data_IF_222381615558
#
_entry.id   IF_222381615558
#
_cell.length_a   1.000
_cell.length_b   1.000
_cell.length_c   1.000
_cell.angle_alpha   90.00
_cell.angle_beta   90.00
_cell.angle_gamma   90.00
#
_symmetry.space_group_name_H-M   'P 1'
#
loop_
_entity.id
_entity.type
_entity.pdbx_description
1 polymer ?
#
# COMPACT_ATOMS: atom_id res chain seq x y z
N UNK A 1 4.88 -5.74 -1.88
CA UNK A 1 4.29 -5.85 -2.88
C UNK A 1 4.31 -4.92 -3.87
N UNK A 2 4.63 -5.06 -5.46
CA UNK A 2 5.40 -4.05 -6.12
C UNK A 2 3.55 -3.33 -6.68
N UNK A 3 2.58 -4.22 -7.20
CA UNK A 3 1.43 -3.31 -7.75
C UNK A 3 0.43 -4.87 -7.71
N UNK A 4 -0.10 -4.65 -7.39
CA UNK A 4 -1.63 -5.00 -6.83
C UNK A 4 -3.07 -5.38 -7.74
N UNK A 5 -2.81 -4.58 -8.83
CA UNK A 5 -3.35 -4.33 -10.05
C UNK A 5 -2.85 -4.63 -11.32
N UNK A 6 -1.86 -4.71 -11.32
CA UNK A 6 -1.00 -5.04 -12.88
C UNK A 6 -0.15 -6.25 -12.71
N UNK A 7 0.69 -6.30 -12.01
CA UNK A 7 2.15 -7.05 -11.66
C UNK A 7 1.34 -8.46 -11.17
N UNK A 8 0.78 -8.36 -10.49
CA UNK A 8 0.16 -9.87 -9.42
C UNK A 8 -0.32 -10.71 -10.37
N UNK A 9 -1.70 -10.27 -11.05
CA UNK A 9 -2.60 -10.60 -11.69
C UNK A 9 -1.81 -11.28 -13.06
N UNK A 10 -0.65 -10.63 -13.70
CA UNK A 10 0.16 -11.38 -14.53
C UNK A 10 1.23 -12.02 -14.35
N UNK A 11 1.65 -11.96 -13.25
CA UNK A 11 2.52 -12.67 -12.45
C UNK A 11 1.89 -14.45 -12.44
N UNK A 12 0.66 -14.40 -12.11
CA UNK A 12 -0.03 -15.59 -11.33
C UNK A 12 -0.43 -15.99 -12.95
N UNK A 13 -0.95 -15.24 -13.92
CA UNK A 13 -1.46 -15.63 -15.25
C UNK A 13 0.04 -16.56 -15.90
N UNK A 14 1.13 -16.08 -15.84
CA UNK A 14 2.37 -16.62 -16.67
C UNK A 14 2.55 -17.70 -15.91
N UNK A 15 2.69 -17.93 -14.57
CA UNK A 15 3.21 -18.88 -14.02
C UNK A 15 2.04 -20.40 -13.99
N UNK A 16 0.49 -20.33 -14.09
CA UNK A 16 -0.49 -21.18 -14.53
C UNK A 16 0.00 -21.15 -16.07
N UNK A 17 0.11 -20.53 -16.80
CA UNK A 17 0.85 -20.96 -18.48
C UNK A 17 2.17 -21.83 -18.05
N UNK A 18 2.82 -21.10 -17.40
CA UNK A 18 4.12 -22.04 -17.13
C UNK A 18 3.79 -23.55 -16.54
N UNK A 19 3.09 -23.43 -16.04
CA UNK A 19 2.84 -24.89 -15.15
C UNK A 19 2.47 -25.79 -15.72
N UNK A 20 1.69 -24.90 -16.56
CA UNK A 20 1.00 -26.27 -17.67
C UNK A 20 1.33 -26.92 -18.75
N UNK A 21 2.21 -25.80 -19.47
CA UNK A 21 3.38 -26.23 -21.03
C UNK A 21 4.20 -27.29 -19.99
N UNK A 22 5.26 -26.75 -19.28
CA UNK A 22 6.28 -27.62 -18.46
C UNK A 22 5.80 -28.95 -17.85
N UNK A 23 4.46 -29.00 -17.38
CA UNK A 23 3.67 -30.06 -16.69
C UNK A 23 4.50 -29.74 -15.29
N UNK A 24 4.29 -28.73 -14.75
CA UNK A 24 4.92 -28.42 -13.19
C UNK A 24 4.21 -28.26 -12.52
N UNK A 25 3.55 -28.44 -11.85
CA UNK A 25 2.24 -28.29 -11.31
C UNK A 25 2.69 -27.35 -9.75
N UNK A 26 3.87 -27.75 -9.16
CA UNK A 26 4.30 -26.95 -7.93
C UNK A 26 4.45 -25.50 -7.99
N UNK A 27 4.45 -24.81 -9.55
CA UNK A 27 4.35 -23.31 -9.67
C UNK A 27 3.06 -22.99 -9.03
N UNK A 28 2.03 -23.52 -9.43
CA UNK A 28 0.51 -23.28 -8.87
C UNK A 28 0.72 -22.92 -7.54
N UNK A 29 1.70 -23.53 -6.67
CA UNK A 29 1.22 -23.34 -5.27
C UNK A 29 1.83 -21.72 -5.02
N UNK A 30 2.37 -21.26 -5.70
CA UNK A 30 3.01 -19.93 -5.80
C UNK A 30 1.30 -18.65 -5.83
N UNK A 31 0.64 -19.06 -6.65
CA UNK A 31 -0.11 -18.73 -7.42
C UNK A 31 -1.20 -18.85 -6.65
N UNK A 32 -1.39 -20.15 -5.47
CA UNK A 32 -2.50 -20.54 -4.92
C UNK A 32 -2.18 -18.96 -3.53
N UNK A 33 -1.01 -18.95 -2.78
CA UNK A 33 -0.63 -17.92 -1.69
C UNK A 33 -0.60 -16.79 -2.00
N UNK A 34 -0.66 -16.20 -3.33
CA UNK A 34 -0.87 -15.24 -3.87
C UNK A 34 -2.37 -14.95 -4.08
N UNK A 35 -3.12 -16.18 -4.35
CA UNK A 35 -4.58 -15.56 -4.84
C UNK A 35 -5.32 -15.76 -3.18
N UNK A 36 -4.88 -16.62 -2.07
CA UNK A 36 -5.29 -16.43 -1.09
C UNK A 36 -5.37 -15.26 0.20
N UNK A 37 -3.94 -14.69 -0.39
CA UNK A 37 -3.48 -13.43 0.08
C UNK A 37 -4.61 -12.31 -0.58
N UNK A 38 -4.78 -12.30 -1.83
CA UNK A 38 -5.43 -10.99 -2.33
C UNK A 38 -6.55 -11.41 -1.61
N UNK A 39 -7.47 -12.10 -1.28
CA UNK A 39 -8.92 -11.62 -1.07
C UNK A 39 -8.87 -11.36 0.00
N UNK A 40 -7.79 -10.66 0.81
CA UNK A 40 -7.78 -10.22 2.29
C UNK A 40 -7.76 -8.39 1.69
N UNK A 41 -6.90 -8.20 0.38
CA UNK A 41 -7.19 -7.15 -0.22
C UNK A 41 -8.21 -6.42 -0.86
N UNK A 42 -9.10 -6.97 -0.44
CA UNK A 42 -10.62 -6.49 -1.19
C UNK A 42 -11.37 -5.99 -0.53
N UNK A 43 -11.41 -4.67 -1.12
CA UNK A 43 -12.51 -3.81 -0.35
C UNK A 43 -13.59 -4.50 0.20
N UNK A 44 -14.58 -3.83 0.60
CA UNK A 44 -16.05 -4.43 0.48
C UNK A 44 -17.20 -3.82 -0.99
N UNK A 45 -16.69 -2.82 -1.41
CA UNK A 45 -16.96 -2.74 -2.32
C UNK A 45 -17.10 -3.62 -4.01
N UNK A 46 -15.96 -4.60 -3.68
CA UNK A 46 -14.74 -5.45 -4.75
C UNK A 46 -13.64 -4.69 -5.07
N UNK A 47 -13.30 -3.52 -4.80
CA UNK A 47 -12.24 -2.74 -5.39
C UNK A 47 -10.66 -3.49 -4.43
N UNK A 48 -9.64 -3.70 -5.17
CA UNK A 48 -8.48 -4.07 -4.88
C UNK A 48 -7.67 -2.86 -4.09
N UNK A 49 -6.84 -3.17 -3.36
CA UNK A 49 -6.12 -2.67 -2.40
C UNK A 49 -4.89 -1.98 -3.24
N UNK A 50 -4.73 -0.45 -3.48
CA UNK A 50 -4.01 -0.20 -4.21
C UNK A 50 -2.53 1.03 -3.48
N UNK A 51 -3.35 1.35 -2.43
CA UNK A 51 -2.68 1.92 -1.61
C UNK A 51 -1.34 1.26 -1.05
N UNK A 52 -1.28 -0.14 -1.16
CA UNK A 52 -0.25 -1.11 -0.75
C UNK A 52 0.85 -0.63 -1.97
N UNK A 53 0.26 -0.39 -3.31
CA UNK A 53 1.64 -0.66 -4.32
C UNK A 53 2.49 0.57 -4.91
N UNK A 54 3.65 -0.04 -5.23
CA UNK A 54 4.70 1.32 -5.54
C UNK A 54 5.00 1.39 -6.91
N UNK A 55 3.81 1.26 -7.44
CA UNK A 55 3.89 1.84 -9.16
C UNK A 55 2.64 2.74 -9.69
N UNK A 56 2.72 2.22 -10.82
CA UNK A 56 1.58 3.49 -11.66
C UNK A 56 0.01 3.47 -10.82
N UNK A 57 -0.51 2.58 -10.51
CA UNK A 57 -1.40 1.84 -10.38
C UNK A 57 -2.01 2.12 -8.74
N UNK A 58 -0.70 2.77 -8.10
CA UNK A 58 -0.90 3.30 -6.77
C UNK A 58 -1.90 4.57 -6.50
N UNK A 59 -3.00 4.63 -5.88
CA UNK A 59 -3.82 5.85 -5.61
C UNK A 59 -4.83 5.63 -6.62
N UNK A 60 -4.94 4.46 -7.64
CA UNK A 60 -5.93 4.51 -8.67
C UNK A 60 -7.43 3.45 -8.37
N UNK A 61 -8.33 3.94 -8.56
CA UNK A 61 -9.27 2.44 -8.34
C UNK A 61 -8.77 1.17 -9.08
N UNK A 62 -8.51 0.35 -7.41
CA UNK A 62 -8.37 -1.28 -8.05
C UNK A 62 -9.06 -2.03 -9.03
N UNK A 63 -9.11 -2.64 -10.05
CA UNK A 63 -10.28 -3.64 -10.22
C UNK A 63 -9.41 -5.14 -10.51
N UNK A 64 -10.97 -5.98 -9.52
CA UNK A 64 -10.25 -7.27 -9.66
C UNK A 64 -10.65 -8.10 -11.01
N UNK A 65 -10.94 -7.56 -12.00
CA UNK A 65 -11.06 -8.24 -13.64
C UNK A 65 -10.00 -8.60 -13.84
N UNK A 66 -8.71 -8.80 -13.36
CA UNK A 66 -7.21 -9.10 -14.18
C UNK A 66 -6.98 -9.98 -13.44
N UNK A 67 -7.84 -10.55 -12.45
CA UNK A 67 -7.39 -11.62 -11.46
C UNK A 67 -8.43 -12.80 -12.05
N UNK A 68 -9.76 -12.53 -12.76
CA UNK A 68 -10.60 -13.38 -13.19
C UNK A 68 -10.18 -15.31 -13.33
N UNK A 69 -9.17 -14.66 -14.47
CA UNK A 69 -8.56 -15.80 -15.15
C UNK A 69 -8.10 -16.80 -14.11
N UNK A 70 -7.01 -15.98 -12.96
CA UNK A 70 -6.36 -16.93 -12.40
C UNK A 70 -6.77 -17.81 -11.20
N UNK A 71 -8.54 -16.69 -10.61
CA UNK A 71 -8.91 -17.67 -9.66
C UNK A 71 -10.31 -17.97 -10.76
N UNK A 72 -10.50 -18.27 -11.57
CA UNK A 72 -11.23 -19.38 -12.35
C UNK A 72 -10.44 -20.39 -12.49
N UNK A 73 -9.24 -20.54 -12.81
CA UNK A 73 -8.55 -21.48 -12.88
C UNK A 73 -8.40 -22.34 -11.78
N UNK A 74 -7.70 -21.86 -10.78
CA UNK A 74 -7.55 -22.76 -9.46
C UNK A 74 -8.65 -23.09 -8.91
N UNK A 75 -10.03 -22.22 -8.68
CA UNK A 75 -11.22 -22.56 -8.69
C UNK A 75 -11.65 -24.15 -9.02
N UNK A 76 -11.50 -24.51 -10.26
CA UNK A 76 -11.46 -25.10 -11.03
C UNK A 76 -10.93 -26.42 -10.80
N UNK A 77 -9.61 -26.22 -11.01
CA UNK A 77 -8.20 -27.08 -10.64
C UNK A 77 -8.44 -27.73 -9.01
N UNK A 78 -8.80 -27.56 -8.15
CA UNK A 78 -8.48 -27.72 -6.61
C UNK A 78 -10.08 -27.50 -6.10
N UNK A 79 -11.57 -27.23 -6.82
CA UNK A 79 -12.59 -26.88 -5.98
C UNK A 79 -12.85 -26.08 -5.66
N UNK A 80 -12.31 -25.05 -5.73
CA UNK A 80 -12.07 -24.37 -4.13
C UNK A 80 -12.94 -23.00 -4.16
N UNK A 81 -14.21 -23.00 -3.66
CA UNK A 81 -15.42 -22.71 -3.67
C UNK A 81 -15.29 -21.04 -3.48
N UNK A 82 -14.17 -20.43 -2.17
CA UNK A 82 -14.24 -19.01 -2.31
C UNK A 82 -13.32 -18.44 -3.61
N UNK A 83 -12.38 -19.12 -4.53
CA UNK A 83 -12.12 -18.66 -5.64
C UNK A 83 -13.57 -18.28 -6.68
N UNK A 84 -14.60 -19.29 -6.43
CA UNK A 84 -15.70 -19.82 -7.03
C UNK A 84 -16.48 -17.90 -6.99
N UNK A 85 -16.08 -17.82 -5.86
CA UNK A 85 -17.34 -16.78 -5.01
C UNK A 85 -16.79 -15.39 -5.67
N UNK A 86 -15.05 -15.41 -5.57
CA UNK A 86 -14.03 -14.15 -6.15
C UNK A 86 -14.60 -14.10 -7.58
N UNK A 87 -14.68 -14.85 -8.66
CA UNK A 87 -15.01 -15.63 -9.83
C UNK A 87 -16.19 -14.58 -10.06
N UNK A 88 -17.66 -15.04 -9.06
CA UNK A 88 -18.63 -14.43 -9.54
C UNK A 88 -18.98 -12.91 -9.14
N UNK A 89 -18.08 -12.77 -8.01
CA UNK A 89 -18.32 -11.17 -7.63
C UNK A 89 -17.51 -9.97 -9.02
N UNK A 90 -16.22 -10.74 -9.69
CA UNK A 90 -16.22 -10.03 -10.86
C UNK A 90 -16.92 -10.12 -11.52
N UNK A 91 -17.65 -11.10 -12.14
CA UNK A 91 -18.72 -11.15 -13.23
C UNK A 91 -19.99 -10.57 -13.18
N UNK A 92 -20.33 -10.12 -11.78
CA UNK A 92 -21.43 -9.10 -11.53
C UNK A 92 -20.84 -7.98 -11.59
N UNK A 93 -19.47 -7.36 -12.02
CA UNK A 93 -18.82 -6.06 -12.20
C UNK A 93 -19.49 -5.63 -12.98
N UNK A 94 -19.70 -6.42 -14.05
CA UNK A 94 -19.50 -6.72 -16.15
C UNK A 94 -18.25 -6.35 -16.46
N UNK A 95 -17.16 -6.10 -15.48
CA UNK A 95 -15.55 -5.58 -15.98
C UNK A 95 -14.92 -6.90 -16.85
N UNK A 96 -15.40 -8.17 -16.70
CA UNK A 96 -14.78 -9.19 -17.51
C UNK A 96 -13.93 -8.85 -19.09
N UNK A 97 -12.70 -8.26 -19.00
CA UNK A 97 -12.05 -7.91 -19.97
C UNK A 97 -12.24 -9.03 -21.42
N UNK A 98 -12.35 -8.46 -22.50
CA UNK A 98 -12.12 -8.98 -23.85
C UNK A 98 -11.07 -9.96 -23.96
N UNK A 99 -10.37 -9.74 -22.87
CA UNK A 99 -8.86 -10.18 -23.74
C UNK A 99 -8.77 -11.82 -22.72
N UNK A 100 -9.66 -12.10 -21.67
CA UNK A 100 -10.14 -13.45 -21.11
C UNK A 100 -10.74 -14.48 -22.09
N UNK A 101 -11.56 -13.78 -23.42
CA UNK A 101 -12.05 -14.72 -24.32
C UNK A 101 -11.26 -15.51 -25.26
N UNK A 102 -10.00 -14.84 -25.17
CA UNK A 102 -8.83 -15.96 -26.06
C UNK A 102 -8.74 -17.25 -24.94
N UNK A 103 -8.90 -16.80 -23.84
CA UNK A 103 -7.96 -17.71 -22.45
C UNK A 103 -9.01 -18.92 -22.42
N UNK A 104 -10.84 -18.59 -22.97
CA UNK A 104 -11.79 -19.70 -23.13
C UNK A 104 -11.67 -20.31 -24.17
N UNK A 105 -11.52 -19.46 -25.48
CA UNK A 105 -10.87 -20.38 -26.80
C UNK A 105 -10.03 -21.37 -26.73
N UNK A 106 -8.98 -21.28 -25.98
CA UNK A 106 -7.65 -22.17 -25.95
C UNK A 106 -7.56 -22.87 -25.09
N UNK A 107 -8.34 -22.63 -23.67
CA UNK A 107 -8.87 -23.85 -22.65
C UNK A 107 -9.98 -23.52 -22.25
N UNK A 108 -10.88 -25.06 -22.99
CA UNK A 108 -11.66 -25.18 -23.08
C UNK A 108 -12.63 -26.05 -21.45
N UNK A 109 -11.10 -26.62 -20.81
CA UNK A 109 -11.98 -26.71 -19.10
C UNK A 109 -12.09 -25.61 -18.37
N UNK A 110 -11.70 -24.37 -18.69
CA UNK A 110 -12.41 -23.11 -18.11
C UNK A 110 -13.83 -22.72 -18.25
N UNK A 111 -14.61 -23.24 -19.05
CA UNK A 111 -15.79 -23.61 -19.90
C UNK A 111 -16.31 -24.48 -18.65
N UNK A 112 -16.17 -24.92 -17.57
CA UNK A 112 -17.13 -25.85 -16.77
C UNK A 112 -17.84 -25.52 -16.06
N UNK A 113 -18.43 -25.44 -15.02
CA UNK A 113 -19.21 -24.96 -14.05
C UNK A 113 -18.20 -24.76 -12.77
N UNK A 114 -18.56 -23.37 -12.41
CA UNK A 114 -17.25 -23.44 -11.02
C UNK A 114 -18.13 -24.38 -9.96
N UNK A 115 -17.03 -24.15 -9.08
CA UNK A 115 -18.22 -24.90 -7.73
C UNK A 115 -18.88 -24.05 -7.45
N UNK A 116 -19.61 -24.77 -6.06
CA UNK A 116 -19.95 -24.21 -5.27
C UNK A 116 -19.49 -22.94 -4.62
N UNK A 117 -20.23 -21.27 -4.05
CA UNK A 117 -19.65 -20.71 -3.77
C UNK A 117 -19.07 -20.99 -2.21
N UNK A 118 -17.61 -20.77 -1.40
CA UNK A 118 -17.66 -21.04 -0.13
C UNK A 118 -18.05 -19.03 0.42
N UNK A 119 -18.26 -18.83 1.80
CA UNK A 119 -18.33 -17.71 2.42
C UNK A 119 -16.70 -17.35 1.95
N UNK A 120 -16.44 -15.58 1.43
CA UNK A 120 -15.94 -15.06 2.16
C UNK A 120 -15.28 -14.29 2.93
N UNK A 121 -13.92 -13.80 3.97
CA UNK A 121 -13.85 -13.34 5.51
C UNK A 121 -14.73 -11.80 5.11
N UNK A 122 -15.50 -11.76 5.71
CA UNK A 122 -16.01 -10.11 6.02
C UNK A 122 -15.37 -9.55 7.59
N UNK A 123 -14.71 -10.66 8.33
CA UNK A 123 -14.96 -10.21 9.98
C UNK A 123 -13.14 -10.68 10.24
N UNK A 124 -12.08 -9.59 10.21
CA UNK A 124 -10.82 -10.23 10.02
C UNK A 124 -10.14 -8.64 10.73
N UNK A 125 -8.59 -9.36 11.43
CA UNK A 125 -7.53 -8.39 11.26
C UNK A 125 -6.44 -9.20 10.95
N UNK A 126 -5.67 -8.79 10.09
CA UNK A 126 -4.72 -9.63 9.24
C UNK A 126 -3.80 -8.74 8.87
N UNK A 127 -2.49 -9.05 10.01
CA UNK A 127 -0.97 -8.11 9.43
C UNK A 127 -0.04 -9.24 8.26
N UNK A 128 -0.11 -8.87 7.94
CA UNK A 128 0.97 -9.17 6.57
C UNK A 128 2.43 -8.43 7.00
N UNK A 129 3.24 -8.98 7.49
CA UNK A 129 4.69 -8.63 8.06
C UNK A 129 5.88 -8.76 6.86
N UNK A 130 5.75 -9.24 6.14
CA UNK A 130 6.58 -8.74 4.44
C UNK A 130 6.54 -7.80 3.93
N UNK A 131 5.03 -7.42 4.19
CA UNK A 131 4.53 -6.58 3.29
C UNK A 131 4.12 -5.03 4.30
N UNK A 132 4.76 -5.29 5.55
CA UNK A 132 4.52 -4.39 6.90
C UNK A 132 3.26 -3.29 6.79
N UNK A 133 2.15 -4.23 6.36
CA UNK A 133 1.03 -3.73 6.28
C UNK A 133 0.05 -4.34 6.70
N UNK A 134 -0.91 -3.97 7.57
CA UNK A 134 -2.34 -4.87 8.41
C UNK A 134 -3.35 -4.63 7.61
N UNK A 135 -4.28 -5.66 7.35
CA UNK A 135 -5.90 -4.89 6.84
C UNK A 135 -6.66 -5.96 7.29
N UNK A 136 -7.58 -4.74 7.89
CA UNK A 136 -8.82 -5.31 9.13
C UNK A 136 -10.26 -4.82 8.16
N UNK A 137 -11.19 -5.92 8.05
CA UNK A 137 -12.48 -6.06 7.83
C UNK A 137 -13.39 -5.74 8.88
N UNK A 138 -14.53 -5.65 8.83
CA UNK A 138 -16.02 -5.60 9.93
C UNK A 138 -17.07 -5.45 8.87
N UNK A 139 -17.98 -6.34 8.32
CA UNK A 139 -18.99 -6.27 7.61
C UNK A 139 -18.63 -5.27 6.06
N UNK A 140 -19.05 -3.95 6.32
CA UNK A 140 -18.94 -3.11 5.12
C UNK A 140 -17.87 -1.77 5.68
N UNK A 141 -17.15 -2.29 6.64
CA UNK A 141 -16.32 -1.33 7.06
C UNK A 141 -14.71 -2.05 6.56
N UNK A 142 -13.67 -1.41 6.14
CA UNK A 142 -12.52 -1.84 5.69
C UNK A 142 -11.60 -0.45 5.76
N UNK A 143 -10.24 -0.50 6.63
CA UNK A 143 -8.89 -0.29 6.54
C UNK A 143 -7.67 -0.73 6.57
N UNK A 144 -6.63 -0.30 5.67
CA UNK A 144 -5.16 -0.70 5.47
C UNK A 144 -4.30 0.54 6.35
N UNK A 145 -3.62 -0.27 7.04
CA UNK A 145 -2.39 0.59 7.86
C UNK A 145 -1.26 -0.10 7.62
N UNK A 146 -0.56 0.99 7.21
CA UNK A 146 0.74 0.64 6.08
C UNK A 146 2.12 1.58 6.72
N UNK A 147 3.17 0.46 7.10
CA UNK A 147 4.49 1.03 7.15
C UNK A 147 5.44 1.31 6.07
N UNK A 148 6.10 1.95 6.04
CA UNK A 148 7.28 2.37 4.32
C UNK A 148 6.56 2.94 3.78
N UNK A 149 5.85 3.44 3.49
CA UNK A 149 4.63 4.14 3.00
C UNK A 149 4.06 5.80 3.64
N UNK A 150 3.88 6.91 2.69
CA UNK A 150 3.36 7.94 2.80
C UNK A 150 1.77 8.24 3.22
N UNK A 151 1.30 7.27 2.61
CA UNK A 151 -0.19 6.72 2.99
C UNK A 151 0.29 5.49 4.98
N UNK A 152 -0.51 6.27 5.85
CA UNK A 152 -0.10 5.46 7.07
C UNK A 152 -1.52 5.15 6.96
N UNK A 153 -2.97 5.62 6.72
CA UNK A 153 -4.02 4.30 7.20
C UNK A 153 -4.66 5.24 5.58
N UNK A 154 -5.96 3.86 5.57
CA UNK A 154 -7.08 4.04 4.22
C UNK A 154 -8.05 3.90 4.89
N UNK A 155 -8.95 4.46 4.79
CA UNK A 155 -10.46 3.84 5.32
C UNK A 155 -11.84 3.72 4.40
N UNK A 156 -12.64 2.46 4.66
CA UNK A 156 -13.67 2.17 3.71
C UNK A 156 -14.88 2.09 4.30
N UNK A 157 -15.81 2.65 3.94
CA UNK A 157 -17.24 2.27 4.51
C UNK A 157 -18.57 2.41 3.91
N UNK A 158 -19.17 1.36 3.30
CA UNK A 158 -20.14 1.30 2.46
C UNK A 158 -19.69 2.15 0.91
N UNK A 159 -20.04 3.60 0.87
CA UNK A 159 -19.42 4.47 -0.23
C UNK A 159 -18.77 5.15 -0.68
N UNK A 160 -18.82 5.44 1.31
CA UNK A 160 -17.42 7.04 1.48
C UNK A 160 -16.04 5.72 1.77
N UNK A 161 -15.25 7.02 1.24
CA UNK A 161 -13.37 6.25 1.06
C UNK A 161 -12.72 7.51 1.56
N UNK A 162 -12.03 7.26 2.26
CA UNK A 162 -10.73 7.99 3.04
C UNK A 162 -9.68 7.13 2.21
N UNK A 163 -8.96 7.71 1.21
CA UNK A 163 -8.18 7.34 0.37
C UNK A 163 -6.95 6.94 1.23
N UNK A 164 -6.45 8.41 1.49
CA UNK A 164 -5.17 8.61 2.53
C UNK A 164 -5.71 9.29 3.48
N UNK A 165 -4.85 8.72 4.94
CA UNK A 165 -4.22 10.20 5.67
C UNK A 165 -2.29 9.83 5.93
N UNK A 166 -2.22 10.99 5.66
CA UNK A 166 -0.71 11.24 5.67
C UNK A 166 -0.57 12.85 6.91
N UNK A 167 0.80 12.21 7.15
CA UNK A 167 1.31 13.07 8.17
C UNK A 167 2.74 13.27 7.72
N UNK A 168 2.73 14.73 8.26
CA UNK A 168 4.27 15.54 7.93
C UNK A 168 4.68 16.54 8.72
N UNK A 169 5.79 16.64 8.77
CA UNK A 169 6.57 17.43 9.62
C UNK A 169 7.23 18.53 9.02
N UNK A 170 7.87 19.80 9.36
CA UNK A 170 8.50 20.64 9.06
C UNK A 170 10.22 20.49 9.26
N UNK A 171 11.03 19.12 9.36
CA UNK A 171 11.99 18.56 9.96
C UNK A 171 13.19 18.61 9.32
N UNK A 172 13.99 19.40 9.22
CA UNK A 172 15.13 19.44 8.62
C UNK A 172 14.87 18.68 7.08
N UNK A 173 14.10 19.31 6.36
CA UNK A 173 13.84 18.62 4.68
C UNK A 173 13.25 16.81 4.74
N UNK A 174 12.96 16.20 5.83
CA UNK A 174 12.57 14.79 5.90
C UNK A 174 11.37 15.12 6.67
N UNK A 175 9.95 16.02 5.72
CA UNK A 175 8.76 16.23 6.15
C UNK A 175 7.98 15.08 6.11
N UNK A 176 7.98 14.08 5.65
CA UNK A 176 7.08 12.70 5.49
C UNK A 176 7.41 12.14 6.12
N UNK A 177 5.87 11.88 6.81
CA UNK A 177 5.72 10.15 7.96
C UNK A 177 6.10 9.20 6.87
N UNK A 178 6.53 8.69 7.22
CA UNK A 178 7.19 7.22 6.60
C UNK A 178 7.27 6.65 7.55
N UNK A 179 6.76 5.58 8.13
CA UNK A 179 6.88 4.76 9.37
C UNK A 179 8.01 3.33 8.92
N UNK A 180 9.09 3.44 9.81
CA UNK A 180 10.15 2.39 9.70
C UNK A 180 9.30 0.98 10.05
N UNK A 181 8.69 0.66 11.32
CA UNK A 181 8.35 -0.15 11.68
C UNK A 181 6.53 -0.21 11.79
N UNK A 182 5.80 -1.01 11.71
CA UNK A 182 4.41 -1.67 12.43
C UNK A 182 4.98 -2.60 13.48
N UNK A 183 4.33 -2.02 14.34
CA UNK A 183 4.33 -3.06 15.41
C UNK A 183 2.48 -3.09 15.43
N UNK A 184 2.02 -4.51 16.04
CA UNK A 184 0.64 -4.99 16.16
C UNK A 184 0.20 -5.61 17.52
N UNK A 185 -0.25 -5.04 18.18
CA UNK A 185 -0.88 -5.21 19.24
C UNK A 185 -2.40 -5.60 19.87
N UNK A 186 -3.27 -5.92 20.36
CA UNK A 186 -4.64 -6.30 20.30
C UNK A 186 -5.34 -5.36 20.14
N UNK A 187 -5.49 -5.15 19.10
CA UNK A 187 -6.73 -3.90 18.70
C UNK A 187 -6.23 -2.85 18.54
N UNK A 188 -4.79 -2.57 18.53
CA UNK A 188 -3.50 -1.63 17.89
C UNK A 188 -2.37 -1.70 17.42
N UNK A 189 -2.34 -0.56 16.31
CA UNK A 189 -1.34 -0.59 15.69
C UNK A 189 -0.55 0.14 15.81
N UNK A 190 0.75 0.43 15.65
CA UNK A 190 1.86 1.28 15.96
C UNK A 190 2.55 1.76 15.06
N UNK A 191 2.54 3.06 14.58
CA UNK A 191 3.90 3.14 13.52
C UNK A 191 4.77 4.22 14.11
N UNK A 192 6.03 3.98 13.61
CA UNK A 192 7.14 4.92 14.52
C UNK A 192 8.64 5.30 13.27
N UNK A 193 8.49 6.39 13.59
CA UNK A 193 9.40 6.82 12.57
C UNK A 193 10.24 7.70 13.50
N UNK A 194 12.04 7.65 13.16
CA UNK A 194 12.85 8.47 14.39
C UNK A 194 13.88 9.11 12.86
N UNK A 195 13.62 10.42 13.40
CA UNK A 195 14.43 11.24 12.48
C UNK A 195 15.70 12.24 13.10
N UNK A 196 16.71 12.19 12.42
CA UNK A 196 17.94 12.89 12.60
C UNK A 196 18.30 14.14 12.05
N UNK A 197 18.76 15.58 12.56
CA UNK A 197 18.61 16.89 11.92
C UNK A 197 20.08 17.20 12.03
N UNK A 198 21.27 16.57 11.39
CA UNK A 198 22.26 17.14 12.23
C UNK A 198 22.74 18.59 11.51
N UNK A 199 23.35 19.05 12.14
CA UNK A 199 24.01 20.71 11.55
C UNK A 199 25.56 19.87 11.01
N UNK A 200 26.17 19.97 9.81
CA UNK A 200 27.21 19.56 9.26
C UNK A 200 28.09 21.04 9.28
N UNK A 201 29.36 21.08 10.25
CA UNK A 201 30.55 21.99 10.23
C UNK A 201 31.10 22.04 9.17
N UNK A 202 31.80 23.44 8.59
CA UNK A 202 32.36 23.25 7.85
C UNK A 202 33.77 22.86 7.37
N UNK A 203 33.96 22.46 6.29
CA UNK A 203 35.09 21.68 5.95
C UNK A 203 36.62 22.38 6.77
N UNK A 204 37.52 21.38 7.24
CA UNK A 204 38.51 22.13 7.68
C UNK A 204 39.53 22.32 6.75
N UNK A 205 40.67 23.01 6.68
CA UNK A 205 41.40 23.25 5.75
C UNK A 205 42.33 22.42 5.35
N UNK A 206 42.25 20.79 6.27
CA UNK A 206 43.15 19.78 5.46
C UNK A 206 42.05 19.08 4.69
N UNK A 207 40.88 19.15 5.39
CA UNK A 207 40.50 18.73 4.28
C UNK A 207 39.49 19.08 3.00
N UNK A 208 39.84 20.87 2.97
CA UNK A 208 39.65 21.21 1.55
C UNK A 208 41.14 21.39 0.72
N UNK A 209 41.78 21.28 1.32
CA UNK A 209 43.45 20.62 0.60
C UNK A 209 42.92 19.22 0.03
N UNK A 210 42.64 18.64 0.33
CA UNK A 210 42.21 16.94 -0.57
C UNK A 210 40.96 17.30 -2.13
N UNK A 211 40.43 18.34 -2.05
CA UNK A 211 40.43 18.96 -3.44
C UNK A 211 39.17 18.21 -3.69
N UNK A 212 38.53 17.21 -3.39
CA UNK A 212 37.60 16.70 -4.65
C UNK A 212 36.07 17.02 -3.61
N UNK A 213 36.07 17.94 -2.82
CA UNK A 213 34.44 18.56 -2.63
C UNK A 213 34.15 19.69 -3.06
N UNK A 214 34.70 20.16 -4.24
CA UNK A 214 34.00 21.28 -5.58
C UNK A 214 33.62 20.56 -6.52
N UNK A 215 33.42 18.91 -6.81
CA UNK A 215 33.35 18.59 -8.24
C UNK A 215 32.06 18.28 -8.26
N UNK A 216 31.10 19.06 -9.19
CA UNK A 216 29.59 18.83 -9.16
C UNK A 216 29.75 17.35 -9.99
N UNK A 217 28.56 16.91 -9.13
CA UNK A 217 28.06 15.40 -10.26
C UNK A 217 27.81 15.62 -11.28
N UNK A 218 27.88 14.88 -12.07
CA UNK A 218 27.14 15.15 -13.85
C UNK A 218 25.77 15.79 -14.19
N UNK A 219 24.62 15.30 -12.80
CA UNK A 219 23.34 16.03 -12.26
C UNK A 219 23.69 17.35 -11.95
N UNK A 220 24.56 18.21 -11.94
CA UNK A 220 24.81 19.36 -11.82
C UNK A 220 24.56 19.14 -9.86
N UNK A 221 24.28 18.78 -8.74
CA UNK A 221 24.33 18.08 -7.50
C UNK A 221 25.82 18.66 -7.17
N UNK A 222 26.26 18.90 -6.19
CA UNK A 222 27.81 19.30 -5.25
C UNK A 222 28.18 17.58 -5.09
N UNK A 223 28.82 16.95 -5.42
CA UNK A 223 29.15 15.98 -4.80
C UNK A 223 28.73 15.67 -3.52
N UNK A 224 28.34 14.16 -3.52
CA UNK A 224 28.18 13.83 -1.65
C UNK A 224 28.74 13.37 -0.95
N UNK A 225 30.12 13.29 -1.68
CA UNK A 225 30.90 13.12 -0.22
C UNK A 225 31.57 14.26 0.55
N UNK A 226 31.52 15.61 -0.07
CA UNK A 226 31.68 16.69 0.83
C UNK A 226 30.39 16.75 2.07
N UNK A 227 29.55 16.41 1.96
CA UNK A 227 28.94 15.92 3.41
C UNK A 227 29.39 15.28 3.92
N UNK A 228 29.62 14.03 3.96
CA UNK A 228 29.71 12.76 5.00
C UNK A 228 30.91 12.86 5.23
N UNK A 229 32.21 13.90 4.81
CA UNK A 229 33.34 14.42 5.16
C UNK A 229 33.23 15.30 6.23
N UNK A 230 32.20 16.15 6.72
CA UNK A 230 31.97 17.27 7.61
C UNK A 230 31.57 16.51 8.80
N UNK A 231 32.06 17.02 9.99
CA UNK A 231 31.31 16.81 11.23
C UNK A 231 30.29 17.14 11.64
N UNK A 232 29.38 16.77 12.53
CA UNK A 232 27.94 16.67 12.68
C UNK A 232 28.33 17.44 13.91
N UNK A 233 27.14 18.55 14.21
CA UNK A 233 27.31 19.12 15.55
C UNK A 233 25.83 18.89 15.61
N UNK A 234 24.94 19.53 17.29
CA UNK A 234 24.16 20.06 17.33
C UNK A 234 22.55 19.18 16.60
N UNK A 235 22.81 17.55 16.45
CA UNK A 235 22.22 16.88 15.85
C UNK A 235 21.09 16.85 17.15
N UNK A 236 19.89 17.45 15.99
CA UNK A 236 18.12 17.58 16.56
C UNK A 236 17.70 16.11 16.34
N UNK A 237 16.81 15.78 17.24
CA UNK A 237 16.09 14.32 16.93
C UNK A 237 14.57 14.67 17.28
N UNK A 238 13.90 13.42 16.21
CA UNK A 238 12.59 14.18 16.32
C UNK A 238 11.82 12.38 16.14
N UNK A 239 11.28 12.09 17.28
CA UNK A 239 10.55 10.87 17.28
C UNK A 239 8.97 10.88 17.06
N UNK A 240 8.37 10.31 15.95
CA UNK A 240 7.20 10.59 15.73
C UNK A 240 6.52 8.89 15.42
N UNK A 241 5.28 8.91 16.63
CA UNK A 241 4.18 7.72 15.90
C UNK A 241 3.16 8.00 15.99
N UNK A 242 2.51 6.93 15.19
CA UNK A 242 0.81 6.87 15.12
C UNK A 242 0.24 5.55 15.57
N UNK A 243 -0.43 5.65 16.59
CA UNK A 243 -1.17 4.85 17.01
C UNK A 243 -2.16 4.91 16.10
N UNK A 244 -2.94 3.54 15.61
CA UNK A 244 -4.13 2.94 15.07
C UNK A 244 -4.95 2.13 15.67
N UNK A 245 -6.01 2.79 16.40
CA UNK A 245 -6.72 1.60 17.33
C UNK A 245 -8.16 1.43 17.14
N UNK A 246 -8.62 -0.27 16.70
CA UNK A 246 -10.38 -0.50 16.18
C UNK A 246 -10.38 -0.61 17.45
N UNK A 247 -12.24 -0.74 17.28
CA UNK A 247 -12.87 -0.93 18.01
C UNK A 247 -14.33 -1.07 16.71
N UNK A 248 -14.43 -2.22 16.60
CA UNK A 248 -16.07 -2.37 16.16
C UNK A 248 -15.92 -1.64 14.91
N UNK A 249 -15.52 -1.67 13.96
CA UNK A 249 -14.91 -0.68 12.54
C UNK A 249 -15.16 0.65 12.46
N UNK A 250 -14.78 1.04 13.76
CA UNK A 250 -14.56 2.27 14.42
C UNK A 250 -12.64 3.06 14.51
N UNK A 251 -11.72 3.71 13.66
CA UNK A 251 -10.81 3.55 13.63
C UNK A 251 -10.44 5.25 14.68
N UNK A 252 -9.19 5.24 16.06
CA UNK A 252 -9.07 6.67 16.34
C UNK A 252 -7.84 5.97 16.12
N UNK A 253 -7.06 7.50 15.17
CA UNK A 253 -5.36 7.64 15.08
C UNK A 253 -5.17 8.62 16.12
N UNK A 254 -3.95 7.95 16.99
CA UNK A 254 -3.54 9.39 17.77
C UNK A 254 -2.25 9.29 17.54
N UNK A 255 -1.56 10.63 17.19
CA UNK A 255 -0.14 11.42 16.49
C UNK A 255 0.95 12.18 17.73
N UNK A 256 1.49 11.65 18.20
CA UNK A 256 2.44 11.64 18.95
C UNK A 256 3.87 12.37 18.62
N UNK A 257 4.55 13.31 19.12
CA UNK A 257 5.77 13.90 18.62
C UNK A 257 6.70 14.09 20.28
N UNK A 258 7.88 13.59 19.92
CA UNK A 258 8.69 14.28 21.03
C UNK A 258 9.90 14.39 20.53
N UNK A 259 11.39 14.95 21.40
CA UNK A 259 12.26 15.71 20.39
C UNK A 259 12.51 17.17 20.65
N UNK A 260 12.81 17.26 19.50
CA UNK A 260 12.88 18.83 19.24
C UNK A 260 11.50 19.71 19.46
N UNK A 261 11.59 20.67 20.05
CA UNK A 261 10.40 21.68 20.12
C UNK A 261 10.09 21.98 18.82
N UNK A 262 8.32 22.70 18.93
CA UNK A 262 7.84 23.73 18.14
C UNK A 262 8.45 23.18 16.36
N UNK A 263 8.19 21.96 16.15
CA UNK A 263 8.04 21.52 14.84
C UNK A 263 6.79 21.58 13.90
N UNK A 264 6.83 22.42 12.75
CA UNK A 264 5.56 22.63 12.48
C UNK A 264 5.04 20.95 11.97
N UNK A 265 3.39 20.72 11.86
CA UNK A 265 2.95 19.72 11.53
C UNK A 265 1.78 19.75 10.49
N UNK A 266 1.44 18.73 9.81
CA UNK A 266 0.33 18.80 8.78
C UNK A 266 -0.22 17.31 8.57
N UNK A 267 -1.50 17.52 8.87
CA UNK A 267 -2.22 16.34 8.39
C UNK A 267 -3.04 16.56 7.45
N UNK A 268 -2.84 15.25 6.51
CA UNK A 268 -3.88 15.29 4.91
C UNK A 268 -4.74 14.45 5.17
N UNK A 269 -6.15 14.28 5.00
CA UNK A 269 -7.11 13.77 4.95
C UNK A 269 -7.48 13.65 3.30
N UNK A 270 -6.99 12.37 2.74
CA UNK A 270 -7.74 12.40 1.06
C UNK A 270 -8.76 11.88 1.25
N UNK A 271 -9.98 12.53 0.62
CA UNK A 271 -11.12 11.08 0.28
C UNK A 271 -11.06 11.66 -1.10
N UNK A 272 -12.28 10.91 -1.49
CA UNK A 272 -12.51 10.28 -2.75
C UNK A 272 -13.37 11.05 -3.32
N UNK A 273 -12.66 11.81 -4.48
CA UNK A 273 -14.10 12.80 -5.19
C UNK A 273 -15.03 12.22 -5.66
N UNK A 274 -15.79 13.22 -5.34
CA UNK A 274 -17.74 13.08 -5.56
C UNK A 274 -18.62 12.91 -4.38
N UNK A 275 -17.63 12.98 -2.95
CA UNK A 275 -18.44 13.07 -1.81
C UNK A 275 -18.76 14.39 -0.88
N UNK A 276 -19.98 14.33 -0.33
CA UNK A 276 -20.05 15.57 0.59
C UNK A 276 -19.10 15.85 1.74
N UNK A 277 -18.61 16.48 1.70
CA UNK A 277 -17.95 17.15 3.50
C UNK A 277 -18.67 17.66 4.15
N UNK A 278 -19.31 17.40 5.25
CA UNK A 278 -20.28 18.30 6.52
C UNK A 278 -19.64 18.68 7.18
N UNK A 279 -20.12 19.84 8.22
CA UNK A 279 -19.27 20.56 8.91
C UNK A 279 -17.81 21.07 8.76
N UNK A 280 -17.39 21.18 7.73
CA UNK A 280 -15.70 21.79 7.55
C UNK A 280 -16.08 23.61 6.86
N UNK A 281 -15.50 24.33 6.61
CA UNK A 281 -15.93 25.14 5.82
C UNK A 281 -14.52 25.43 4.33
N UNK A 282 -14.63 25.16 3.22
CA UNK A 282 -13.63 25.29 2.41
C UNK A 282 -12.89 26.23 2.67
N UNK A 283 -11.21 26.84 2.77
CA UNK A 283 -10.74 27.50 2.58
C UNK A 283 -10.74 28.18 1.34
N UNK A 284 -11.21 29.51 1.22
CA UNK A 284 -11.48 30.24 -0.13
C UNK A 284 -9.93 30.21 -0.60
N UNK A 285 -9.93 29.68 -1.39
CA UNK A 285 -8.49 29.98 -2.28
C UNK A 285 -7.53 30.44 -2.01
N UNK A 286 -6.31 29.91 -1.55
CA UNK A 286 -4.63 30.64 -1.79
C UNK A 286 -5.09 31.32 -2.82
N UNK A 287 -4.76 32.53 -2.88
CA UNK A 287 -4.16 32.96 -4.23
C UNK A 287 -2.61 31.98 -4.45
N UNK A 288 -3.03 31.71 -6.40
CA UNK A 288 -2.36 31.29 -7.06
C UNK A 288 -0.42 31.20 -6.68
N UNK A 289 -0.18 30.94 -5.76
CA UNK A 289 1.79 30.59 -5.61
C UNK A 289 2.34 30.13 -6.57
#
# INVERSE_FOLDING_TARGET
>A
EKSTTVYSPIVNRALITVARHLQRPALLESVRRNLEMTIFYVHPDGEVVTEASRRQDRYQRGSMARYYYSYRTLALIDGNGRFAALCRQIERTGRAQIGELAAFLTEPALLRALPADAPLPTDYAKHFSYSTLARIRRGSASATILANNTTLFSFRKNSAALEAVRFATAFFGKGQFTADTLEVRAGSYILRQSLEGPYFQPLSAAQIALGDHTKMAPNGTLATNSKAMRQQSNVQRLEASVEVTEFSGKFTLAISLTGTADVPVSIELAFRHGGKLTGVEPVSRVPDA
#
